data_IF_751635945407
#
_entry.id   IF_751635945407
#
_cell.length_a   1.000
_cell.length_b   1.000
_cell.length_c   1.000
_cell.angle_alpha   90.00
_cell.angle_beta   90.00
_cell.angle_gamma   90.00
#
_symmetry.space_group_name_H-M   'P 1'
#
loop_
_entity.id
_entity.type
_entity.pdbx_description
1 polymer ?
#
# COMPACT_ATOMS: atom_id res chain seq x y z
N UNK A 1 -48.90 2.30 79.55
CA UNK A 1 -49.05 3.84 79.06
C UNK A 1 -46.86 3.88 78.26
N UNK A 2 -47.11 3.67 77.25
CA UNK A 2 -46.95 4.92 76.32
C UNK A 2 -45.52 5.81 76.72
N UNK A 3 -44.48 5.74 75.91
CA UNK A 3 -44.28 6.82 74.70
C UNK A 3 -42.62 6.03 74.41
N UNK A 4 -42.93 5.88 72.39
CA UNK A 4 -42.29 6.54 71.64
C UNK A 4 -40.41 6.72 72.01
N UNK A 5 -40.12 6.51 70.68
CA UNK A 5 -40.02 6.43 69.59
C UNK A 5 -38.56 5.98 68.80
N UNK A 6 -38.72 5.03 67.97
CA UNK A 6 -37.30 4.41 66.62
C UNK A 6 -36.54 5.40 66.20
N UNK A 7 -35.41 5.28 66.59
CA UNK A 7 -34.18 6.33 65.41
C UNK A 7 -33.95 5.21 64.35
N UNK A 8 -33.56 5.59 63.25
CA UNK A 8 -33.30 5.45 61.92
C UNK A 8 -32.17 4.93 62.12
N UNK A 9 -31.50 4.13 62.11
CA UNK A 9 -30.07 3.53 61.19
C UNK A 9 -30.08 3.39 59.88
N UNK A 10 -29.38 4.37 59.51
CA UNK A 10 -28.96 4.31 57.98
C UNK A 10 -27.58 4.36 57.90
N UNK A 11 -27.47 2.62 57.29
CA UNK A 11 -26.05 2.45 56.76
C UNK A 11 -25.53 3.56 55.67
N UNK A 12 -23.88 3.66 56.04
CA UNK A 12 -23.24 4.29 54.88
C UNK A 12 -21.92 3.20 55.05
N UNK A 13 -21.71 2.76 54.07
CA UNK A 13 -21.06 2.02 53.73
C UNK A 13 -20.50 2.54 52.77
N UNK A 14 -18.85 1.93 52.66
CA UNK A 14 -17.36 1.73 51.66
C UNK A 14 -16.75 2.92 51.42
N UNK A 15 -15.41 3.21 52.25
CA UNK A 15 -14.24 3.77 51.14
C UNK A 15 -13.21 3.17 52.02
N UNK A 16 -12.63 2.01 51.66
CA UNK A 16 -11.01 2.01 52.21
C UNK A 16 -10.37 1.08 50.88
N UNK A 17 -9.86 1.67 49.96
CA UNK A 17 -9.22 1.28 48.71
C UNK A 17 -7.66 1.44 49.18
N UNK A 18 -6.75 1.17 49.71
CA UNK A 18 -5.86 1.01 49.99
C UNK A 18 -4.50 0.85 48.84
N UNK A 19 -4.10 1.81 48.29
CA UNK A 19 -3.26 1.48 47.02
C UNK A 19 -1.76 0.78 46.98
N UNK A 20 -1.92 0.01 46.29
CA UNK A 20 -0.61 -0.73 45.59
C UNK A 20 -0.40 0.01 44.16
N UNK A 21 0.27 0.62 44.73
CA UNK A 21 1.36 1.42 43.19
C UNK A 21 2.69 0.90 43.60
N UNK A 22 3.05 -0.38 43.14
CA UNK A 22 4.34 0.05 42.84
C UNK A 22 4.68 -1.13 41.47
N UNK A 23 5.34 -0.43 40.63
CA UNK A 23 5.68 -1.82 39.31
C UNK A 23 5.32 -1.18 37.88
N UNK A 24 5.03 0.66 37.59
CA UNK A 24 5.13 1.13 36.40
C UNK A 24 6.16 1.24 35.94
N UNK A 25 7.17 0.39 35.10
CA UNK A 25 8.38 0.87 34.41
C UNK A 25 8.18 1.66 33.92
N UNK A 26 9.09 2.72 33.60
CA UNK A 26 8.60 3.67 32.81
C UNK A 26 8.68 2.92 31.30
N UNK A 27 7.21 3.30 30.83
CA UNK A 27 7.40 3.12 29.59
C UNK A 27 8.38 4.60 28.66
N UNK A 28 9.50 3.59 27.86
CA UNK A 28 10.15 4.35 27.22
C UNK A 28 9.66 4.79 25.79
N UNK A 29 9.05 5.84 25.96
CA UNK A 29 8.46 7.00 25.53
C UNK A 29 9.01 6.84 23.62
N UNK A 30 9.74 6.34 23.34
CA UNK A 30 9.98 6.01 21.87
C UNK A 30 9.40 5.33 21.45
N UNK A 31 8.85 5.79 20.21
CA UNK A 31 7.73 4.38 19.40
C UNK A 31 8.64 3.40 19.32
N UNK A 32 8.65 2.09 20.07
CA UNK A 32 9.19 0.70 19.51
C UNK A 32 8.98 0.70 18.03
N UNK A 33 10.15 0.57 17.39
CA UNK A 33 10.34 0.74 15.79
C UNK A 33 8.92 -0.85 15.77
N UNK A 34 8.38 -0.37 15.41
CA UNK A 34 7.26 -2.02 14.60
C UNK A 34 8.14 -2.24 13.64
N UNK A 35 8.66 -3.89 13.64
CA UNK A 35 8.82 -4.88 13.13
C UNK A 35 7.88 -4.85 11.84
N UNK A 36 8.76 -5.52 10.41
CA UNK A 36 8.29 -5.84 9.19
C UNK A 36 6.66 -6.62 9.37
N UNK A 37 5.33 -6.39 9.04
CA UNK A 37 4.26 -6.82 8.73
C UNK A 37 4.62 -8.26 7.82
N UNK A 38 4.02 -8.95 8.44
CA UNK A 38 4.01 -10.77 7.71
C UNK A 38 2.42 -10.89 7.37
N UNK A 39 1.78 -12.00 5.95
CA UNK A 39 1.24 -12.13 6.31
C UNK A 39 1.20 -13.89 7.59
N UNK A 40 0.08 -14.49 7.78
CA UNK A 40 -0.18 -15.41 9.14
C UNK A 40 -1.47 -16.25 8.49
N UNK A 41 -1.61 -17.07 7.64
CA UNK A 41 -3.02 -17.63 7.19
C UNK A 41 -3.98 -16.07 6.55
N UNK A 42 -4.98 -16.33 7.22
CA UNK A 42 -6.11 -15.01 7.22
C UNK A 42 -5.88 -13.86 7.48
N UNK A 43 -4.16 -13.54 8.28
CA UNK A 43 -4.56 -12.52 9.55
C UNK A 43 -3.02 -11.73 8.95
N UNK A 44 -2.54 -10.10 9.08
CA UNK A 44 -1.87 -9.94 9.42
C UNK A 44 -1.34 -9.67 10.72
N UNK A 45 0.57 -9.89 10.64
CA UNK A 45 0.89 -9.36 11.99
C UNK A 45 1.86 -8.75 11.86
N UNK A 46 2.09 -7.83 12.86
CA UNK A 46 3.41 -7.16 13.72
C UNK A 46 3.47 -7.08 14.85
N UNK A 47 4.85 -7.39 14.86
CA UNK A 47 5.29 -7.99 16.11
C UNK A 47 5.08 -8.63 17.10
N UNK A 48 4.98 -9.95 16.20
CA UNK A 48 3.86 -10.65 16.95
C UNK A 48 2.44 -10.97 17.17
N UNK A 49 1.76 -9.91 17.11
CA UNK A 49 0.57 -9.92 17.43
C UNK A 49 -0.54 -9.41 16.44
N UNK A 50 -1.67 -9.96 16.18
CA UNK A 50 -2.70 -9.59 15.00
C UNK A 50 -2.20 -8.30 14.44
N UNK A 51 -2.74 -7.96 13.23
CA UNK A 51 -2.75 -6.44 13.24
C UNK A 51 -3.95 -6.38 11.80
N UNK A 52 -4.79 -5.33 12.33
CA UNK A 52 -5.84 -4.53 11.59
C UNK A 52 -5.09 -3.82 10.31
N UNK A 53 -5.49 -3.87 9.25
CA UNK A 53 -5.52 -2.51 8.17
C UNK A 53 -6.78 -1.83 8.70
N UNK A 54 -6.48 -0.03 9.09
CA UNK A 54 -7.95 0.55 8.92
C UNK A 54 -7.05 2.21 8.58
N UNK A 55 -7.40 2.54 7.77
CA UNK A 55 -7.23 3.49 6.60
C UNK A 55 -7.50 3.99 5.60
N UNK A 56 -6.65 4.55 4.50
CA UNK A 56 -6.85 5.50 3.59
C UNK A 56 -6.08 5.38 2.55
N UNK A 57 -6.84 6.18 1.42
CA UNK A 57 -5.51 6.44 0.05
C UNK A 57 -5.10 7.99 0.30
N UNK A 58 -4.15 8.17 -0.09
CA UNK A 58 -3.80 9.36 -0.23
C UNK A 58 -2.48 9.23 -1.66
N UNK A 59 -2.87 9.14 -2.47
CA UNK A 59 -2.20 9.39 -3.93
C UNK A 59 -0.84 10.37 -4.12
N UNK A 60 -1.51 11.93 -3.56
CA UNK A 60 -1.05 12.82 -3.67
C UNK A 60 0.35 13.15 -2.70
N UNK A 61 0.68 12.12 -1.42
CA UNK A 61 1.81 12.68 -0.86
C UNK A 61 3.30 12.69 -1.03
N UNK A 62 3.83 11.59 -2.24
CA UNK A 62 5.12 12.30 -3.10
C UNK A 62 4.82 13.48 -3.75
N UNK A 63 4.37 13.26 -4.09
CA UNK A 63 3.79 14.82 -5.15
C UNK A 63 3.68 16.44 -4.23
N UNK A 64 3.07 16.19 -3.13
CA UNK A 64 3.11 17.34 -2.35
C UNK A 64 4.25 17.48 -1.54
N UNK A 65 4.78 16.27 -0.87
CA UNK A 65 6.09 16.50 -0.56
C UNK A 65 7.49 16.58 -1.55
N UNK A 66 7.47 16.50 -2.70
CA UNK A 66 8.47 17.14 -3.71
C UNK A 66 8.50 18.47 -3.40
N UNK A 67 7.58 19.47 -3.45
CA UNK A 67 7.67 20.84 -2.93
C UNK A 67 8.19 20.92 -1.19
N UNK A 68 8.80 21.62 -0.82
CA UNK A 68 8.87 22.00 0.68
C UNK A 68 8.41 22.56 1.28
N UNK A 69 7.26 24.02 0.67
CA UNK A 69 6.44 24.28 0.70
C UNK A 69 5.27 23.84 1.29
N UNK A 70 4.90 22.68 0.55
CA UNK A 70 3.70 22.02 0.55
C UNK A 70 3.83 20.29 1.91
N UNK A 71 5.06 20.40 2.05
CA UNK A 71 5.01 19.77 3.06
C UNK A 71 4.65 19.43 4.41
N UNK A 72 3.31 20.93 4.88
CA UNK A 72 2.67 20.76 6.02
C UNK A 72 1.51 20.16 5.84
N UNK A 73 1.11 20.21 4.53
CA UNK A 73 0.05 19.44 4.11
C UNK A 73 -0.02 17.52 4.12
N UNK A 74 1.51 17.65 3.99
CA UNK A 74 1.70 15.54 4.48
C UNK A 74 1.71 15.96 5.77
N UNK A 75 2.79 16.32 6.61
CA UNK A 75 2.37 16.41 8.09
C UNK A 75 1.02 16.74 8.23
N UNK A 76 0.10 17.34 7.79
CA UNK A 76 -1.20 17.90 8.55
C UNK A 76 -2.18 16.56 8.63
N UNK A 77 -1.97 15.87 7.38
CA UNK A 77 -3.05 14.58 6.99
C UNK A 77 -2.49 13.31 7.95
N UNK A 78 -1.02 13.18 7.92
CA UNK A 78 -0.37 12.04 8.84
C UNK A 78 -0.55 12.36 10.18
N UNK A 79 -0.97 13.54 10.89
CA UNK A 79 -1.04 13.63 11.95
C UNK A 79 -2.85 13.45 12.14
N UNK A 80 -3.83 13.86 11.48
CA UNK A 80 -4.76 13.61 11.53
C UNK A 80 -5.13 12.44 11.32
N UNK A 81 -4.21 11.23 10.48
CA UNK A 81 -4.59 9.38 10.72
C UNK A 81 -3.91 9.32 11.90
N UNK A 82 -2.96 9.54 12.65
CA UNK A 82 -2.26 9.34 13.68
C UNK A 82 -3.81 9.35 15.11
N UNK A 83 -3.98 10.55 15.11
CA UNK A 83 -5.01 10.93 16.14
C UNK A 83 -6.54 9.78 15.88
N UNK A 84 -6.73 9.53 14.73
CA UNK A 84 -8.00 9.01 14.19
C UNK A 84 -7.66 7.49 14.43
N UNK A 85 -6.63 6.98 14.86
CA UNK A 85 -5.65 5.34 14.33
C UNK A 85 -5.94 4.74 13.54
N UNK A 86 -5.62 5.67 12.60
CA UNK A 86 -5.64 4.98 10.74
C UNK A 86 -4.15 3.88 11.20
N UNK A 87 -4.22 2.83 10.51
CA UNK A 87 -2.49 2.25 10.73
C UNK A 87 -1.82 1.96 9.46
N UNK A 88 -2.57 2.33 8.52
CA UNK A 88 -1.81 2.28 7.21
C UNK A 88 -2.57 3.17 6.18
N UNK A 89 -1.24 3.84 5.34
CA UNK A 89 -1.94 4.41 4.13
C UNK A 89 -1.33 4.09 3.11
N UNK A 90 -2.26 3.97 1.98
CA UNK A 90 -2.17 3.41 0.50
C UNK A 90 -1.80 4.89 0.35
N UNK A 91 -0.34 4.52 -0.60
CA UNK A 91 0.31 5.89 -1.29
C UNK A 91 0.67 5.54 -2.77
N UNK A 92 1.10 6.50 -3.74
CA UNK A 92 1.64 6.38 -5.01
C UNK A 92 2.81 6.18 -4.68
N UNK A 93 3.97 5.65 -5.60
CA UNK A 93 5.91 5.45 -5.58
C UNK A 93 5.83 5.63 -6.82
N UNK A 94 5.03 6.08 -7.98
CA UNK A 94 5.29 6.21 -9.00
C UNK A 94 4.55 7.38 -9.61
N UNK A 95 5.60 8.44 -10.65
CA UNK A 95 5.09 9.02 -11.35
C UNK A 95 5.60 9.70 -12.98
N UNK A 96 4.70 8.85 -14.12
CA UNK A 96 5.79 8.66 -15.00
C UNK A 96 5.82 9.85 -16.19
N UNK A 97 6.99 10.13 -16.73
CA UNK A 97 6.76 10.60 -17.58
C UNK A 97 6.59 12.22 -17.82
N UNK A 98 6.52 12.96 -18.85
CA UNK A 98 5.87 14.17 -18.78
C UNK A 98 4.67 14.84 -18.74
N UNK A 99 3.80 13.81 -18.16
CA UNK A 99 2.53 14.10 -18.43
C UNK A 99 2.22 14.84 -17.03
N UNK A 100 3.16 14.96 -16.46
CA UNK A 100 3.48 15.46 -14.60
C UNK A 100 4.27 16.62 -14.89
N UNK A 101 3.46 17.32 -14.16
CA UNK A 101 4.63 18.92 -13.80
C UNK A 101 5.72 18.15 -13.02
N UNK A 102 5.49 16.72 -12.15
CA UNK A 102 6.45 16.56 -11.03
C UNK A 102 6.73 14.99 -11.52
N UNK A 103 7.31 14.52 -12.58
CA UNK A 103 7.67 13.22 -12.57
C UNK A 103 8.75 12.77 -11.89
N UNK A 104 8.39 11.42 -11.11
CA UNK A 104 9.40 10.66 -10.55
C UNK A 104 10.33 10.22 -11.59
N UNK A 105 9.75 9.31 -12.68
CA UNK A 105 10.60 9.36 -13.44
C UNK A 105 10.31 9.96 -14.81
N UNK A 106 11.24 10.22 -15.02
CA UNK A 106 11.37 11.23 -16.25
C UNK A 106 11.55 10.37 -17.72
N UNK A 107 12.31 9.74 -17.78
CA UNK A 107 12.14 8.15 -18.64
C UNK A 107 13.02 6.97 -18.06
N UNK A 108 12.60 6.36 -18.85
CA UNK A 108 13.56 4.88 -18.43
C UNK A 108 14.57 4.65 -17.91
N UNK A 109 14.78 4.79 -16.76
CA UNK A 109 16.16 4.85 -15.64
C UNK A 109 15.99 6.08 -15.13
N UNK A 110 15.57 7.14 -15.26
CA UNK A 110 16.24 8.83 -15.04
C UNK A 110 14.99 9.15 -14.02
N UNK A 111 15.72 9.26 -13.29
CA UNK A 111 14.93 9.66 -11.71
C UNK A 111 15.02 11.49 -11.52
N UNK A 112 13.87 12.10 -11.04
CA UNK A 112 13.96 13.26 -10.31
C UNK A 112 14.13 13.11 -9.04
N UNK A 113 15.53 13.28 -8.34
CA UNK A 113 16.04 13.21 -7.18
C UNK A 113 15.03 14.35 -6.23
N UNK A 114 14.41 14.83 -6.53
CA UNK A 114 13.71 15.79 -5.59
C UNK A 114 12.40 15.66 -5.44
N UNK A 115 11.53 15.08 -6.26
CA UNK A 115 10.36 14.12 -6.15
C UNK A 115 10.42 12.83 -5.20
N UNK A 116 11.92 11.98 -5.36
CA UNK A 116 12.55 11.37 -4.34
C UNK A 116 12.31 11.49 -3.29
N UNK A 117 13.15 12.42 -3.01
CA UNK A 117 13.44 12.96 -1.41
C UNK A 117 11.97 13.48 -1.01
N UNK A 118 10.51 13.62 -1.56
CA UNK A 118 9.23 13.63 -1.34
C UNK A 118 8.70 12.96 -0.62
N UNK A 119 9.05 11.04 -1.53
CA UNK A 119 8.57 10.11 -0.96
C UNK A 119 9.18 9.49 0.34
N UNK A 120 10.60 9.64 0.20
CA UNK A 120 11.67 10.05 1.87
C UNK A 120 11.14 10.13 2.59
N UNK A 121 10.53 11.65 2.67
CA UNK A 121 10.08 12.20 3.55
C UNK A 121 9.13 11.92 3.91
N UNK A 122 8.30 11.24 3.19
CA UNK A 122 6.52 10.81 3.42
C UNK A 122 6.94 9.46 4.46
N UNK A 123 7.47 8.53 3.88
CA UNK A 123 7.99 7.32 4.80
C UNK A 123 8.76 7.72 5.92
N UNK A 124 9.41 8.75 6.15
CA UNK A 124 10.67 9.03 7.41
C UNK A 124 8.95 9.38 8.43
N UNK A 125 8.52 10.41 7.97
CA UNK A 125 7.22 11.40 8.50
C UNK A 125 5.89 10.33 9.14
N UNK A 126 5.63 9.22 7.89
CA UNK A 126 4.29 8.17 8.86
C UNK A 126 5.30 7.46 9.50
N UNK A 127 6.82 6.99 9.37
CA UNK A 127 7.24 6.15 10.64
C UNK A 127 7.22 6.85 12.07
N UNK A 128 7.40 8.27 11.84
CA UNK A 128 7.19 8.96 13.11
C UNK A 128 5.81 8.82 14.15
N UNK A 129 4.93 8.52 13.12
CA UNK A 129 3.57 8.17 13.88
C UNK A 129 2.92 6.93 13.72
N UNK A 130 3.97 5.72 13.71
CA UNK A 130 3.46 4.76 13.49
C UNK A 130 2.55 4.22 12.58
N UNK A 131 2.33 4.97 11.11
CA UNK A 131 1.51 4.73 10.21
C UNK A 131 2.74 3.87 9.21
N UNK A 132 1.81 2.94 9.02
CA UNK A 132 2.41 1.57 7.79
C UNK A 132 1.85 2.50 6.68
N UNK A 133 2.63 1.90 5.24
CA UNK A 133 2.62 2.61 4.04
C UNK A 133 2.11 1.03 2.99
N UNK A 134 1.58 1.39 2.10
CA UNK A 134 1.73 0.37 0.68
C UNK A 134 1.74 1.49 0.00
N UNK A 135 2.90 0.82 -1.19
CA UNK A 135 3.41 1.68 -1.83
C UNK A 135 2.94 0.86 -3.27
N UNK A 136 2.34 1.67 -4.28
CA UNK A 136 2.15 1.31 -5.72
C UNK A 136 3.07 2.03 -6.45
N UNK A 137 3.02 0.61 -7.63
CA UNK A 137 4.57 1.13 -8.15
C UNK A 137 4.47 1.28 -9.64
N UNK A 138 3.09 1.26 -10.00
CA UNK A 138 2.68 2.01 -11.41
C UNK A 138 0.72 1.94 -11.48
N UNK A 139 0.32 2.63 -12.63
CA UNK A 139 -0.47 2.91 -12.83
C UNK A 139 -1.32 2.20 -13.78
N UNK A 140 -2.45 1.77 -14.06
CA UNK A 140 -3.25 0.96 -14.97
C UNK A 140 -3.89 2.24 -15.54
N UNK A 141 -4.10 3.40 -14.88
CA UNK A 141 -5.14 4.46 -15.69
C UNK A 141 -3.70 5.44 -15.72
N UNK A 142 -4.75 5.98 -16.68
CA UNK A 142 -3.53 7.34 -17.12
C UNK A 142 -3.28 8.60 -16.13
N UNK A 143 -3.83 8.39 -14.97
CA UNK A 143 -3.26 9.42 -14.05
C UNK A 143 -1.56 9.18 -13.66
N UNK A 144 -0.50 10.40 -13.83
CA UNK A 144 0.79 10.34 -13.39
C UNK A 144 1.31 9.28 -14.14
N UNK A 145 1.19 8.98 -15.65
CA UNK A 145 1.60 8.21 -16.65
C UNK A 145 1.07 6.61 -16.27
N UNK A 146 1.54 5.86 -15.88
CA UNK A 146 1.55 4.43 -15.96
C UNK A 146 1.54 3.90 -16.99
N UNK A 147 0.67 2.25 -17.29
CA UNK A 147 1.61 1.40 -18.58
C UNK A 147 1.34 1.92 -19.46
N UNK A 148 1.02 2.97 -19.67
CA UNK A 148 0.49 3.76 -21.35
C UNK A 148 2.03 4.69 -21.40
N UNK A 149 2.60 4.91 -20.65
CA UNK A 149 3.86 6.01 -20.91
C UNK A 149 5.04 4.98 -20.68
N UNK A 150 4.84 3.61 -20.48
CA UNK A 150 6.14 2.68 -20.91
C UNK A 150 5.79 1.96 -21.56
N UNK A 151 4.87 1.97 -21.96
CA UNK A 151 4.44 1.08 -23.79
C UNK A 151 5.19 2.71 -24.73
N UNK A 152 4.71 3.65 -24.55
CA UNK A 152 5.44 4.91 -25.31
C UNK A 152 6.70 5.25 -25.08
N UNK A 153 7.78 5.01 -24.23
CA UNK A 153 9.05 4.86 -24.05
C UNK A 153 9.60 3.57 -24.85
N UNK A 154 8.60 2.49 -24.70
CA UNK A 154 9.04 1.12 -25.67
C UNK A 154 9.15 1.84 -27.32
N UNK A 155 7.96 2.61 -27.85
CA UNK A 155 7.87 3.28 -28.64
C UNK A 155 8.89 3.96 -29.27
N UNK A 156 9.22 4.83 -28.07
CA UNK A 156 10.02 5.62 -28.25
C UNK A 156 11.70 5.16 -28.66
N UNK A 157 11.78 4.18 -28.76
CA UNK A 157 13.36 3.15 -28.75
C UNK A 157 12.86 2.20 -30.02
N UNK A 158 11.57 2.43 -30.88
CA UNK A 158 11.93 1.93 -32.12
C UNK A 158 10.52 0.36 -31.98
N UNK A 159 10.32 -0.26 -30.79
CA UNK A 159 9.18 -1.20 -30.44
C UNK A 159 8.27 -0.87 -31.29
N UNK A 160 7.56 -1.62 -32.15
CA UNK A 160 6.26 -1.26 -32.58
C UNK A 160 5.26 -2.28 -31.81
N UNK A 161 4.62 -1.03 -30.59
CA UNK A 161 4.00 -1.82 -29.89
C UNK A 161 2.07 -1.18 -30.55
N UNK A 162 1.27 -2.03 -30.22
CA UNK A 162 -0.39 -1.38 -30.82
C UNK A 162 -1.46 -1.51 -29.24
N UNK A 163 -1.19 -1.57 -28.43
CA UNK A 163 -1.84 -2.09 -27.09
C UNK A 163 -0.85 -1.03 -25.87
N UNK A 164 -1.89 -0.97 -25.13
CA UNK A 164 -1.16 -0.28 -23.90
C UNK A 164 -1.30 -1.53 -22.58
N UNK A 165 -1.78 -2.71 -23.44
CA UNK A 165 -1.34 -4.19 -22.52
C UNK A 165 -0.17 -4.33 -23.10
N UNK A 166 0.60 -4.38 -24.17
CA UNK A 166 1.53 -4.71 -24.11
C UNK A 166 3.02 -4.48 -22.95
N UNK A 167 2.23 -3.78 -22.37
CA UNK A 167 3.11 -3.06 -20.77
C UNK A 167 3.38 -4.36 -20.50
N UNK A 168 2.13 -5.67 -20.52
CA UNK A 168 2.15 -7.20 -19.54
C UNK A 168 2.96 -8.02 -20.29
N UNK A 169 3.43 -7.97 -21.64
CA UNK A 169 3.79 -9.25 -22.28
C UNK A 169 5.37 -8.87 -22.93
N UNK A 170 5.40 -7.31 -23.20
CA UNK A 170 6.57 -7.46 -23.93
C UNK A 170 8.19 -6.94 -23.70
N UNK A 171 9.09 -7.51 -23.69
CA UNK A 171 10.08 -7.59 -22.97
C UNK A 171 10.94 -6.17 -22.59
N UNK A 172 10.58 -5.44 -23.44
CA UNK A 172 11.59 -4.24 -22.86
C UNK A 172 10.78 -3.02 -21.89
N UNK A 173 9.10 -3.01 -21.92
CA UNK A 173 8.18 -2.54 -21.12
C UNK A 173 8.72 -3.47 -19.53
N UNK A 174 8.78 -4.59 -19.52
CA UNK A 174 8.68 -5.41 -18.64
C UNK A 174 10.31 -5.01 -18.27
N UNK A 175 11.47 -4.96 -18.78
CA UNK A 175 12.74 -4.50 -18.08
C UNK A 175 12.69 -2.67 -17.79
N UNK A 176 11.75 -2.05 -17.94
CA UNK A 176 11.99 -1.16 -17.62
C UNK A 176 11.45 -0.78 -16.59
N UNK A 177 9.87 -1.71 -16.42
CA UNK A 177 9.12 -1.44 -14.84
C UNK A 177 10.31 -2.55 -13.97
N UNK A 178 11.17 -3.42 -14.03
CA UNK A 178 11.75 -4.47 -13.28
C UNK A 178 12.93 -3.19 -12.71
N UNK A 179 13.60 -2.34 -13.59
CA UNK A 179 14.40 -1.28 -13.45
C UNK A 179 14.09 -0.59 -12.43
N UNK A 180 12.65 0.06 -12.63
CA UNK A 180 11.86 0.48 -11.52
C UNK A 180 11.51 0.18 -9.94
N UNK A 181 10.99 -1.40 -10.05
CA UNK A 181 11.30 -2.03 -8.86
C UNK A 181 12.26 -1.71 -8.15
N UNK A 182 13.92 -2.28 -8.78
CA UNK A 182 15.05 -2.35 -8.19
C UNK A 182 15.37 -1.20 -7.73
N UNK A 183 15.24 0.38 -8.63
CA UNK A 183 15.43 1.57 -7.89
C UNK A 183 14.85 1.96 -7.16
N UNK A 184 13.22 1.56 -6.74
CA UNK A 184 12.44 1.81 -5.29
C UNK A 184 12.82 1.23 -4.31
N UNK A 185 12.93 0.05 -3.97
CA UNK A 185 12.90 -1.01 -3.50
C UNK A 185 14.38 -0.63 -2.86
N UNK A 186 15.58 -0.59 -3.80
CA UNK A 186 16.98 0.03 -3.39
C UNK A 186 17.43 1.02 -3.18
N UNK A 187 16.52 2.17 -2.74
CA UNK A 187 16.59 3.67 -2.67
C UNK A 187 17.29 3.81 -1.02
N UNK A 188 17.96 4.21 -0.72
CA UNK A 188 18.58 4.89 0.63
C UNK A 188 17.81 5.75 0.77
N UNK A 189 17.23 5.76 1.95
CA UNK A 189 16.32 6.93 2.02
C UNK A 189 17.02 8.14 2.54
N UNK A 190 17.08 9.35 2.82
CA UNK A 190 17.71 10.52 2.78
C UNK A 190 17.53 10.93 3.76
N UNK A 191 16.64 11.18 4.86
CA UNK A 191 16.00 11.31 6.33
C UNK A 191 16.14 10.07 7.32
N UNK A 192 15.65 9.12 7.04
CA UNK A 192 15.93 7.36 8.24
C UNK A 192 17.58 7.28 7.68
N UNK A 193 18.07 6.88 6.68
CA UNK A 193 19.16 6.30 6.07
C UNK A 193 18.94 5.16 6.42
N UNK A 194 17.89 4.33 6.13
CA UNK A 194 17.78 2.93 6.03
C UNK A 194 17.01 3.07 4.05
N UNK A 195 17.51 1.91 3.63
CA UNK A 195 17.48 1.11 2.31
C UNK A 195 15.34 1.03 2.24
N UNK A 196 14.83 1.38 1.73
CA UNK A 196 13.45 0.80 1.89
C UNK A 196 12.81 -0.38 1.60
N UNK A 197 14.25 -1.22 1.24
CA UNK A 197 13.90 -3.18 1.15
C UNK A 197 14.29 -3.44 2.58
N UNK A 198 15.01 -2.24 3.93
CA UNK A 198 15.25 -2.29 5.41
C UNK A 198 13.87 -1.89 6.07
N UNK A 199 13.34 -0.81 5.63
CA UNK A 199 12.24 -0.05 6.26
C UNK A 199 11.01 -0.51 6.60
N UNK A 200 10.90 -0.69 8.12
CA UNK A 200 9.58 -1.61 8.05
C UNK A 200 8.41 -0.38 8.42
N UNK A 201 8.28 0.59 8.40
CA UNK A 201 7.10 1.44 7.95
C UNK A 201 6.48 0.94 6.36
N UNK A 202 7.68 0.64 5.63
CA UNK A 202 6.44 0.27 4.64
C UNK A 202 5.67 -1.37 4.84
N UNK A 203 4.62 -1.50 4.58
CA UNK A 203 3.87 -2.49 4.67
C UNK A 203 3.97 -3.54 3.87
N UNK A 204 3.86 -2.97 2.53
CA UNK A 204 3.69 -3.95 1.10
C UNK A 204 4.31 -3.20 0.02
N UNK A 205 4.64 -3.66 -1.32
CA UNK A 205 5.19 -3.28 -2.26
C UNK A 205 3.14 -3.76 -3.30
N UNK A 206 2.81 -2.90 -3.61
CA UNK A 206 1.34 -2.96 -4.15
C UNK A 206 1.90 -3.22 -5.96
N UNK A 207 2.42 -3.86 -6.69
CA UNK A 207 2.56 -4.13 -7.88
C UNK A 207 2.23 -2.79 -9.07
N UNK A 208 1.27 -2.61 -9.30
CA UNK A 208 -0.16 -1.94 -9.85
C UNK A 208 -0.93 -1.50 -9.56
N UNK A 209 -1.60 -0.14 -9.60
CA UNK A 209 -2.85 0.62 -9.12
C UNK A 209 -3.69 -0.16 -10.16
N UNK A 210 -4.81 -1.09 -10.07
CA UNK A 210 -6.10 -1.22 -10.58
C UNK A 210 -5.65 -2.08 -11.98
N UNK A 211 -4.56 -3.46 -12.21
CA UNK A 211 -4.42 -3.75 -13.21
C UNK A 211 -5.49 -4.28 -14.29
N UNK A 212 -5.23 -3.68 -15.47
CA UNK A 212 -6.68 -4.64 -16.25
C UNK A 212 -5.91 -4.80 -18.10
N UNK A 213 -6.16 -5.88 -18.35
CA UNK A 213 -5.31 -6.49 -19.81
C UNK A 213 -6.74 -6.61 -20.66
N UNK A 214 -7.79 -5.93 -20.95
CA UNK A 214 -9.24 -6.15 -21.58
C UNK A 214 -8.40 -7.28 -23.32
N UNK A 215 -7.26 -6.81 -23.37
CA UNK A 215 -6.68 -7.44 -24.72
C UNK A 215 -6.91 -9.06 -24.84
N UNK A 216 -6.66 -9.42 -23.22
CA UNK A 216 -6.57 -11.17 -22.96
C UNK A 216 -7.41 -11.12 -21.98
N UNK A 217 -8.71 -11.62 -22.22
CA UNK A 217 -9.92 -12.23 -21.52
C UNK A 217 -9.89 -13.66 -20.53
N UNK A 218 -8.86 -14.27 -20.99
CA UNK A 218 -8.32 -15.59 -20.60
C UNK A 218 -7.68 -15.35 -19.17
N UNK A 219 -7.12 -14.39 -19.49
CA UNK A 219 -6.46 -13.81 -17.81
C UNK A 219 -4.91 -14.52 -17.83
N UNK A 220 -4.58 -15.04 -18.95
CA UNK A 220 -3.52 -15.75 -18.73
C UNK A 220 -2.14 -14.62 -18.91
N UNK A 221 -2.42 -13.25 -19.08
CA UNK A 221 -1.41 -12.57 -19.81
C UNK A 221 -0.89 -11.95 -18.46
N UNK A 222 -2.11 -11.90 -17.86
CA UNK A 222 -1.62 -11.02 -16.22
C UNK A 222 -1.48 -11.81 -15.62
N UNK A 223 -1.98 -12.82 -14.79
CA UNK A 223 -1.50 -14.45 -14.45
C UNK A 223 0.19 -14.57 -14.33
N UNK A 224 0.92 -14.38 -16.30
CA UNK A 224 2.09 -14.46 -16.30
C UNK A 224 2.87 -13.36 -15.53
N UNK A 225 2.28 -11.91 -15.79
CA UNK A 225 2.97 -10.80 -16.02
C UNK A 225 3.16 -10.73 -14.02
N UNK A 226 2.04 -11.16 -13.37
CA UNK A 226 1.96 -11.21 -12.12
C UNK A 226 2.97 -11.89 -11.52
N UNK A 227 3.13 -13.35 -11.69
CA UNK A 227 4.21 -14.30 -11.72
C UNK A 227 4.92 -13.95 -11.64
N UNK A 228 5.64 -13.41 -12.16
CA UNK A 228 7.40 -12.75 -13.32
C UNK A 228 7.44 -11.37 -12.34
N UNK A 229 6.67 -10.50 -11.92
CA UNK A 229 6.72 -9.28 -11.38
C UNK A 229 6.99 -9.53 -9.66
N UNK A 230 5.90 -10.30 -9.17
CA UNK A 230 6.09 -10.77 -7.73
C UNK A 230 7.27 -11.37 -7.29
N UNK A 231 7.86 -12.35 -8.16
CA UNK A 231 8.86 -13.01 -7.76
C UNK A 231 10.06 -12.37 -8.11
N UNK A 232 10.27 -11.21 -8.89
CA UNK A 232 11.16 -9.98 -8.94
C UNK A 232 11.38 -9.37 -8.01
N UNK A 233 10.39 -8.73 -7.30
CA UNK A 233 10.08 -8.23 -5.97
C UNK A 233 10.77 -8.86 -5.15
N UNK A 234 10.33 -10.05 -4.98
CA UNK A 234 10.54 -10.95 -3.35
C UNK A 234 12.82 -11.33 -4.05
N UNK A 235 12.87 -11.56 -5.13
CA UNK A 235 14.37 -11.71 -5.47
C UNK A 235 15.03 -10.36 -4.86
N UNK A 236 14.62 -8.86 -5.09
CA UNK A 236 15.49 -8.18 -4.31
C UNK A 236 14.90 -7.54 -2.90
N UNK A 237 13.68 -8.06 -2.50
CA UNK A 237 13.39 -8.11 -1.25
C UNK A 237 12.73 -8.71 -0.48
N UNK A 238 13.64 -9.78 0.04
CA UNK A 238 12.32 -11.09 0.40
C UNK A 238 11.50 -10.60 2.26
N UNK A 239 11.78 -9.06 2.41
CA UNK A 239 11.18 -9.02 3.51
C UNK A 239 9.73 -8.29 3.77
N UNK A 240 9.44 -7.79 2.87
CA UNK A 240 8.23 -6.85 2.96
C UNK A 240 6.77 -7.90 1.94
N UNK A 241 5.67 -7.91 2.50
CA UNK A 241 4.79 -8.33 1.99
C UNK A 241 4.68 -7.66 0.50
N UNK A 242 3.64 -8.68 -0.63
CA UNK A 242 3.77 -8.02 -2.26
C UNK A 242 2.31 -8.58 -2.34
N UNK A 243 1.70 -7.67 -3.03
CA UNK A 243 0.47 -7.22 -3.13
C UNK A 243 0.20 -7.18 -4.67
N UNK A 244 -1.14 -7.25 -5.58
CA UNK A 244 -1.13 -7.22 -7.24
C UNK A 244 -1.75 -5.68 -7.03
N UNK A 245 -2.66 -4.97 -6.28
CA UNK A 245 -3.61 -3.94 -6.66
C UNK A 245 -4.44 -3.90 -7.33
N UNK A 246 -4.99 -5.29 -7.09
CA UNK A 246 -6.15 -6.08 -8.36
C UNK A 246 -7.80 -5.50 -7.51
N UNK A 247 -8.50 -5.16 -8.19
CA UNK A 247 -10.05 -4.57 -8.06
C UNK A 247 -11.07 -5.45 -7.51
N UNK A 248 -10.64 -7.32 -7.91
CA UNK A 248 -11.04 -8.09 -7.62
C UNK A 248 -12.27 -8.71 -8.43
N UNK A 249 -12.26 -8.67 -9.82
CA UNK A 249 -12.81 -9.11 -10.69
C UNK A 249 -12.25 -10.83 -10.84
N UNK A 250 -13.51 -11.72 -10.61
CA UNK A 250 -13.61 -13.08 -11.09
C UNK A 250 -12.91 -13.21 -12.24
N UNK A 251 -12.28 -14.27 -12.89
CA UNK A 251 -11.91 -14.57 -14.00
C UNK A 251 -12.37 -16.24 -14.56
N UNK A 252 -11.56 -16.66 -15.30
CA UNK A 252 -12.16 -17.76 -16.10
C UNK A 252 -11.77 -19.23 -15.27
N UNK A 253 -10.96 -18.83 -13.84
CA UNK A 253 -10.68 -20.01 -12.58
C UNK A 253 -11.76 -20.16 -12.01
N UNK A 254 -12.98 -19.22 -11.92
CA UNK A 254 -14.08 -19.36 -10.71
C UNK A 254 -15.33 -18.95 -12.08
N UNK A 255 -15.68 -19.33 -12.94
CA UNK A 255 -16.59 -18.61 -13.89
C UNK A 255 -18.13 -18.58 -13.47
N UNK A 256 -18.13 -19.40 -12.74
CA UNK A 256 -19.68 -19.30 -11.73
C UNK A 256 -19.36 -17.86 -11.18
N UNK A 257 -18.41 -17.74 -10.43
CA UNK A 257 -18.47 -16.16 -9.52
C UNK A 257 -18.22 -14.97 -10.39
N UNK A 258 -18.50 -14.81 -11.39
CA UNK A 258 -18.09 -14.08 -12.79
C UNK A 258 -19.92 -12.60 -12.33
N UNK A 259 -20.65 -13.39 -11.93
CA UNK A 259 -21.79 -12.87 -11.65
C UNK A 259 -21.45 -11.87 -10.45
N UNK A 260 -20.36 -12.15 -9.77
CA UNK A 260 -20.42 -11.22 -8.52
C UNK A 260 -19.97 -9.93 -9.10
N UNK A 261 -18.88 -9.86 -9.90
CA UNK A 261 -18.54 -8.62 -10.98
C UNK A 261 -19.27 -7.91 -10.87
N UNK A 262 -19.06 -6.39 -11.53
CA UNK A 262 -20.00 -5.65 -12.04
C UNK A 262 -20.32 -5.69 -13.78
N UNK A 263 -20.77 -4.95 -14.47
CA UNK A 263 -21.48 -4.79 -15.95
C UNK A 263 -21.41 -6.04 -16.46
N UNK A 264 -22.47 -6.86 -15.37
CA UNK A 264 -22.50 -8.21 -15.96
C UNK A 264 -21.85 -9.18 -16.09
N UNK A 265 -20.83 -9.06 -15.42
CA UNK A 265 -19.66 -10.40 -15.61
C UNK A 265 -18.39 -9.42 -16.40
N UNK A 266 -18.21 -8.16 -16.03
CA UNK A 266 -16.41 -8.05 -16.49
C UNK A 266 -15.66 -8.34 -15.81
N UNK A 267 -14.38 -8.68 -16.57
CA UNK A 267 -13.00 -9.20 -15.88
C UNK A 267 -12.00 -8.27 -15.89
N UNK A 268 -12.13 -7.73 -16.95
CA UNK A 268 -10.97 -6.79 -17.46
C UNK A 268 -9.66 -7.68 -17.37
N UNK A 269 -9.48 -8.74 -17.69
CA UNK A 269 -8.62 -9.23 -18.26
C UNK A 269 -7.84 -10.24 -16.83
N UNK A 270 -8.68 -9.74 -15.79
CA UNK A 270 -8.19 -10.34 -14.86
C UNK A 270 -8.59 -11.68 -13.99
N UNK A 271 -8.03 -12.37 -13.06
CA UNK A 271 -8.66 -13.63 -12.79
C UNK A 271 -8.01 -13.24 -11.00
N UNK A 272 -8.89 -12.61 -9.94
CA UNK A 272 -8.89 -12.69 -8.84
C UNK A 272 -8.24 -13.77 -8.37
N UNK A 273 -8.57 -15.31 -8.33
CA UNK A 273 -8.39 -16.24 -7.56
C UNK A 273 -7.15 -16.89 -8.24
N UNK A 274 -6.92 -17.06 -8.79
CA UNK A 274 -5.94 -17.71 -9.78
C UNK A 274 -4.37 -16.51 -9.81
N UNK A 275 -4.79 -15.52 -9.54
CA UNK A 275 -3.55 -14.29 -9.48
C UNK A 275 -3.10 -14.19 -8.05
N UNK A 276 -4.02 -14.25 -7.36
CA UNK A 276 -3.96 -13.95 -5.66
C UNK A 276 -3.37 -15.27 -5.10
N UNK A 277 -3.19 -16.79 -5.89
CA UNK A 277 -3.02 -18.28 -5.58
C UNK A 277 -1.54 -18.06 -6.08
N UNK A 278 -0.84 -17.11 -6.41
CA UNK A 278 0.62 -17.08 -7.32
C UNK A 278 1.38 -16.91 -5.47
N UNK A 279 2.41 -18.12 -5.50
CA UNK A 279 3.05 -18.33 -4.11
C UNK A 279 3.44 -16.92 -3.38
N UNK A 280 4.23 -15.75 -4.20
CA UNK A 280 5.24 -14.44 -4.11
C UNK A 280 3.76 -13.52 -3.95
N UNK A 281 2.79 -14.11 -4.26
CA UNK A 281 1.49 -13.05 -3.68
C UNK A 281 1.35 -13.23 -2.05
N UNK A 282 1.21 -12.32 -0.98
CA UNK A 282 0.93 -12.55 0.49
C UNK A 282 -0.22 -12.71 0.91
N UNK A 283 -1.05 -10.84 0.16
CA UNK A 283 -2.76 -11.05 0.41
C UNK A 283 -3.28 -10.61 -0.85
N UNK A 284 -4.62 -10.44 -1.07
CA UNK A 284 -5.44 -10.28 -1.68
C UNK A 284 -5.69 -8.93 -1.62
N UNK A 285 -6.43 -8.23 -2.79
CA UNK A 285 -6.90 -6.86 -2.55
C UNK A 285 -8.79 -6.93 -3.58
N UNK A 286 -9.38 -6.15 -3.06
CA UNK A 286 -10.32 -5.16 -4.04
C UNK A 286 -10.51 -4.10 -3.95
N UNK A 287 -10.97 -3.61 -4.45
CA UNK A 287 -11.61 -2.22 -4.70
C UNK A 287 -13.21 -2.14 -5.24
N UNK A 288 -14.39 -0.89 -4.60
CA UNK A 288 -15.57 -1.40 -4.59
C UNK A 288 -16.05 0.71 -5.19
N UNK A 289 -16.31 0.33 -6.40
CA UNK A 289 -16.91 1.65 -6.39
C UNK A 289 -18.21 1.69 -7.26
N UNK A 290 -19.34 1.16 -6.79
CA UNK A 290 -20.70 0.89 -7.19
C UNK A 290 -21.54 2.18 -8.05
N UNK A 291 -21.50 3.22 -7.76
CA UNK A 291 -21.56 4.28 -8.40
C UNK A 291 -20.89 4.26 -9.68
N UNK A 292 -19.91 3.83 -10.08
CA UNK A 292 -18.61 4.11 -11.57
C UNK A 292 -19.26 3.00 -12.48
N UNK A 293 -19.70 1.77 -11.64
CA UNK A 293 -19.57 0.19 -11.65
C UNK A 293 -21.31 -0.07 -12.65
#
# INVERSE_FOLDING_TARGET
>A
MATSSPQLVMLVSCLAALALAAGAGEADGRPKSRGFVTARGSRFMAGGRPFYADGFNAYWLMYMASNPADRSKVLDVLDQASRLGATVVRTWAFSDGQGSDRPLQITPGVYNEQVFVGLDFVIAEAKKRGIYLILSLVNNMDGFGGKKQYVQWARDRGHYLGSDDDFFSDALTQQFYKNHIKRMITRVNTFTRVAYKDEPTIFAWELMNEPRAPSDLSGKTMERWVASMSAYVKSVDPKHMVEIGMEGFYGESTPKRKRFNPGKGYTGGTDFVSNNRIPTVDFATIHIYPDQW
#
